data_IF_182703255532
#
_entry.id   IF_182703255532
#
_cell.length_a   1.000
_cell.length_b   1.000
_cell.length_c   1.000
_cell.angle_alpha   90.00
_cell.angle_beta   90.00
_cell.angle_gamma   90.00
#
_symmetry.space_group_name_H-M   'P 1'
#
loop_
_entity.id
_entity.type
_entity.pdbx_description
1 polymer ?
#
# COMPACT_ATOMS: atom_id res chain seq x y z
N UNK A 1 -31.03 -36.00 42.78
CA UNK A 1 -29.39 -35.75 41.78
C UNK A 1 -29.80 -35.09 40.70
N UNK A 2 -30.07 -33.48 40.99
CA UNK A 2 -29.83 -32.68 39.52
C UNK A 2 -28.61 -32.62 38.98
N UNK A 3 -28.08 -33.40 37.56
CA UNK A 3 -26.76 -32.87 36.87
C UNK A 3 -26.73 -31.88 36.58
N UNK A 4 -26.36 -30.53 36.85
CA UNK A 4 -26.12 -29.15 36.28
C UNK A 4 -25.05 -29.60 35.09
N UNK A 5 -26.07 -29.12 33.91
CA UNK A 5 -25.19 -29.16 32.98
C UNK A 5 -24.36 -28.01 32.68
N UNK A 6 -23.74 -27.63 32.92
CA UNK A 6 -22.95 -26.52 32.36
C UNK A 6 -22.62 -26.11 31.20
N UNK A 7 -23.27 -25.08 30.54
CA UNK A 7 -23.13 -24.25 29.32
C UNK A 7 -22.54 -23.23 29.46
N UNK A 8 -21.39 -23.90 28.53
CA UNK A 8 -19.52 -23.19 28.26
C UNK A 8 -20.09 -22.52 27.18
N UNK A 9 -20.84 -20.88 27.53
CA UNK A 9 -20.64 -19.90 26.65
C UNK A 9 -18.99 -19.84 25.52
N UNK A 10 -19.38 -20.15 24.81
CA UNK A 10 -17.88 -19.89 24.08
C UNK A 10 -18.03 -18.77 23.22
N UNK A 11 -17.87 -17.63 23.54
CA UNK A 11 -17.56 -16.95 23.42
C UNK A 11 -17.23 -16.54 21.74
N UNK A 12 -17.81 -16.28 20.69
CA UNK A 12 -16.81 -16.43 19.46
C UNK A 12 -16.22 -14.66 20.11
N UNK A 13 -15.20 -14.81 19.69
CA UNK A 13 -14.13 -13.71 19.51
C UNK A 13 -15.11 -13.31 18.15
N UNK A 14 -15.27 -11.93 17.77
CA UNK A 14 -15.27 -12.22 16.21
C UNK A 14 -14.06 -11.77 16.05
N UNK A 15 -13.64 -13.11 15.22
CA UNK A 15 -12.19 -13.11 14.15
C UNK A 15 -12.50 -11.81 13.15
N UNK A 16 -12.05 -10.93 13.41
CA UNK A 16 -11.60 -9.87 12.59
C UNK A 16 -11.41 -10.64 11.10
N UNK A 17 -11.86 -10.93 10.39
CA UNK A 17 -11.87 -11.98 9.14
C UNK A 17 -11.54 -10.75 7.73
N UNK A 18 -11.21 -9.42 8.00
CA UNK A 18 -10.70 -8.27 7.35
C UNK A 18 -8.97 -8.75 6.50
N UNK A 19 -8.79 -8.43 5.31
CA UNK A 19 -7.60 -8.94 4.83
C UNK A 19 -6.66 -7.57 4.30
N UNK A 20 -5.68 -8.05 4.89
CA UNK A 20 -4.33 -7.24 4.86
C UNK A 20 -3.64 -7.48 3.69
N UNK A 21 -3.30 -7.04 2.61
CA UNK A 21 -2.61 -6.99 1.46
C UNK A 21 -1.01 -7.20 2.06
N UNK A 22 -0.26 -8.02 1.22
CA UNK A 22 0.82 -7.85 1.09
C UNK A 22 1.54 -7.15 0.13
N UNK A 23 2.73 -6.21 0.42
CA UNK A 23 3.33 -5.34 -0.04
C UNK A 23 4.87 -5.76 -0.95
N UNK A 24 4.97 -5.78 -2.65
CA UNK A 24 6.55 -5.77 -3.04
C UNK A 24 6.38 -5.08 -4.03
N UNK A 25 7.36 -4.58 -3.64
CA UNK A 25 8.59 -3.62 -4.93
C UNK A 25 8.58 -4.56 -6.00
N UNK A 26 8.75 -4.84 -7.16
CA UNK A 26 9.52 -5.14 -8.12
C UNK A 26 10.43 -4.90 -8.82
N UNK A 27 10.47 -3.31 -8.93
CA UNK A 27 12.16 -3.11 -9.50
C UNK A 27 11.33 -1.35 -9.83
N UNK A 28 12.66 -0.98 -10.54
CA UNK A 28 13.05 0.54 -11.07
C UNK A 28 13.44 0.38 -12.06
N UNK A 29 12.86 1.32 -12.98
CA UNK A 29 14.17 1.90 -14.08
C UNK A 29 15.46 2.11 -13.93
N UNK A 30 15.98 2.16 -14.46
CA UNK A 30 17.74 2.88 -14.41
C UNK A 30 18.01 4.18 -13.42
N UNK A 31 17.19 4.81 -14.44
CA UNK A 31 17.21 6.20 -13.66
C UNK A 31 16.40 6.82 -12.72
N UNK A 32 15.37 5.45 -12.21
CA UNK A 32 14.49 5.92 -11.18
C UNK A 32 12.99 6.75 -11.76
N UNK A 33 12.91 6.74 -12.87
CA UNK A 33 11.80 7.47 -13.36
C UNK A 33 10.46 6.90 -13.54
N UNK A 34 10.63 5.33 -13.61
CA UNK A 34 9.35 4.47 -13.18
C UNK A 34 10.03 3.16 -12.12
N UNK A 35 8.77 2.98 -11.81
CA UNK A 35 8.69 2.17 -10.69
C UNK A 35 7.69 0.78 -10.97
N UNK A 36 7.48 -0.32 -10.61
CA UNK A 36 7.03 -1.42 -10.43
C UNK A 36 6.75 -1.42 -8.86
N UNK A 37 5.32 -2.32 -8.95
CA UNK A 37 5.06 -2.79 -7.22
C UNK A 37 3.74 -3.59 -7.34
N UNK A 38 3.63 -4.30 -6.68
CA UNK A 38 2.20 -5.20 -6.64
C UNK A 38 1.58 -5.55 -5.02
N UNK A 39 0.78 -6.01 -4.96
CA UNK A 39 -0.36 -5.92 -3.71
C UNK A 39 -0.54 -7.09 -4.05
N UNK A 40 -0.85 -8.40 -3.04
CA UNK A 40 -1.44 -9.13 -2.96
C UNK A 40 -1.89 -9.99 -2.12
N UNK A 41 -3.00 -10.78 -1.60
CA UNK A 41 -4.08 -11.56 -0.33
C UNK A 41 -4.92 -12.10 -1.32
N UNK A 42 -5.57 -12.40 -0.01
CA UNK A 42 -6.79 -13.11 -0.30
C UNK A 42 -8.16 -12.17 0.52
N UNK A 43 -8.99 -12.20 -0.39
CA UNK A 43 -10.46 -11.24 -0.57
C UNK A 43 -11.33 -12.34 0.99
N UNK A 44 -11.55 -11.20 1.51
CA UNK A 44 -12.52 -11.16 2.96
C UNK A 44 -13.60 -11.91 2.50
N UNK A 45 -14.29 -12.56 2.53
CA UNK A 45 -15.95 -13.07 2.83
C UNK A 45 -15.66 -13.95 1.55
N UNK A 46 -15.01 -14.11 0.41
CA UNK A 46 -14.45 -14.90 -1.39
C UNK A 46 -13.89 -16.24 -0.87
N UNK A 47 -12.79 -15.72 -0.17
CA UNK A 47 -11.57 -16.17 0.20
C UNK A 47 -10.82 -16.44 -0.95
N UNK A 48 -11.01 -15.88 -2.00
CA UNK A 48 -10.49 -15.73 -3.73
C UNK A 48 -8.84 -14.98 -3.71
N UNK A 49 -7.97 -15.68 -3.59
CA UNK A 49 -6.80 -15.17 -4.40
C UNK A 49 -6.46 -13.71 -5.21
N UNK A 50 -6.03 -12.54 -4.77
CA UNK A 50 -6.14 -11.39 -5.78
C UNK A 50 -4.70 -11.43 -5.70
N UNK A 51 -3.68 -10.18 -7.28
CA UNK A 51 -2.97 -9.94 -6.99
C UNK A 51 -2.87 -8.56 -7.70
N UNK A 52 -2.64 -7.45 -7.69
CA UNK A 52 -2.68 -6.28 -8.06
C UNK A 52 -1.23 -5.67 -8.32
N UNK A 53 -0.69 -5.98 -9.62
CA UNK A 53 0.60 -5.30 -9.86
C UNK A 53 0.25 -4.16 -11.29
N UNK A 54 1.05 -3.00 -10.94
CA UNK A 54 1.47 -1.95 -11.59
C UNK A 54 2.52 -0.92 -11.93
N UNK A 55 3.35 -0.68 -13.15
CA UNK A 55 4.13 0.12 -13.55
C UNK A 55 3.41 1.80 -13.71
N UNK A 56 4.55 2.38 -12.79
CA UNK A 56 4.16 3.66 -12.55
C UNK A 56 5.08 4.50 -12.84
N UNK A 57 4.76 6.06 -13.61
CA UNK A 57 5.84 7.25 -13.62
C UNK A 57 6.04 7.60 -12.02
N UNK A 58 7.47 7.58 -11.39
CA UNK A 58 7.56 8.35 -10.41
C UNK A 58 7.53 9.95 -10.08
N UNK A 59 7.47 10.54 -10.98
CA UNK A 59 7.38 12.11 -10.83
C UNK A 59 6.05 12.19 -10.42
N UNK A 60 4.91 11.83 -11.16
CA UNK A 60 3.68 12.04 -11.08
C UNK A 60 2.48 10.72 -10.23
N UNK A 61 3.41 9.58 -10.10
CA UNK A 61 2.56 8.52 -9.77
C UNK A 61 1.69 7.95 -11.05
N UNK A 62 1.69 8.51 -12.17
CA UNK A 62 0.58 7.92 -12.94
C UNK A 62 1.28 6.17 -13.71
N UNK A 63 -0.29 5.97 -13.76
CA UNK A 63 -0.34 4.54 -13.98
C UNK A 63 -0.07 4.30 -15.37
N UNK A 64 1.05 3.37 -15.77
CA UNK A 64 1.58 3.10 -17.49
C UNK A 64 1.30 1.64 -17.93
N UNK A 65 0.90 1.01 -16.39
CA UNK A 65 0.73 -0.41 -17.19
C UNK A 65 0.34 -1.34 -15.70
N UNK A 66 -0.93 -1.76 -15.90
CA UNK A 66 -1.19 -2.50 -14.72
C UNK A 66 -1.45 -4.35 -14.84
N UNK A 67 -1.71 -4.86 -13.91
CA UNK A 67 -2.15 -6.10 -13.89
C UNK A 67 -3.13 -6.67 -13.10
N UNK A 68 -4.48 -6.24 -12.89
CA UNK A 68 -5.80 -6.81 -11.41
C UNK A 68 -6.04 -8.28 -11.91
N UNK A 69 -5.65 -9.00 -10.69
CA UNK A 69 -6.14 -10.26 -11.38
C UNK A 69 -6.61 -11.18 -9.97
N UNK A 70 -7.82 -11.87 -10.07
CA UNK A 70 -8.71 -12.18 -8.87
C UNK A 70 -8.72 -13.87 -9.35
N UNK A 71 -8.31 -14.71 -8.84
CA UNK A 71 -8.47 -16.52 -9.18
C UNK A 71 -10.28 -16.72 -8.24
N UNK A 72 -11.19 -17.08 -9.25
CA UNK A 72 -12.01 -17.34 -8.41
C UNK A 72 -11.94 -18.54 -8.71
N UNK A 73 -12.12 -19.43 -7.64
CA UNK A 73 -12.18 -21.16 -7.81
C UNK A 73 -12.96 -22.01 -7.99
N UNK A 74 -14.70 -21.20 -8.46
CA UNK A 74 -15.56 -21.90 -8.99
C UNK A 74 -15.74 -21.32 -10.89
N UNK A 75 -15.00 -20.32 -11.08
CA UNK A 75 -14.82 -20.43 -12.56
C UNK A 75 -14.28 -21.87 -13.29
N UNK A 76 -15.12 -22.30 -14.41
CA UNK A 76 -15.52 -23.25 -14.68
C UNK A 76 -14.73 -22.61 -16.09
N UNK A 77 -13.89 -21.63 -16.51
CA UNK A 77 -13.43 -21.73 -17.68
C UNK A 77 -11.86 -22.32 -17.56
N UNK A 78 -11.08 -22.89 -18.85
CA UNK A 78 -10.14 -23.64 -19.22
C UNK A 78 -8.98 -23.45 -18.33
N UNK A 79 -8.80 -22.07 -18.23
CA UNK A 79 -8.05 -21.56 -16.76
C UNK A 79 -7.99 -21.48 -15.46
N UNK A 80 -8.93 -22.28 -15.07
CA UNK A 80 -9.15 -22.14 -13.56
C UNK A 80 -9.74 -23.58 -13.02
N UNK A 81 -9.25 -24.39 -14.06
CA UNK A 81 -9.74 -26.12 -14.00
C UNK A 81 -8.98 -26.76 -12.96
N UNK A 82 -7.89 -26.23 -12.53
CA UNK A 82 -6.61 -26.86 -11.87
C UNK A 82 -6.94 -26.66 -9.92
N UNK A 83 -7.60 -25.79 -9.71
CA UNK A 83 -7.71 -25.49 -7.99
C UNK A 83 -8.65 -26.68 -7.00
N UNK A 84 -7.34 -26.67 -6.31
CA UNK A 84 -7.94 -27.77 -5.30
C UNK A 84 -7.86 -26.82 -3.95
N UNK A 85 -9.42 -26.72 -3.68
CA UNK A 85 -9.93 -26.14 -2.13
C UNK A 85 -9.36 -26.52 -1.40
N UNK A 86 -8.68 -25.47 -0.23
CA UNK A 86 -7.98 -25.28 0.70
C UNK A 86 -6.61 -25.11 0.58
N UNK A 87 -5.50 -25.17 -0.55
CA UNK A 87 -4.31 -24.43 -0.69
C UNK A 87 -4.53 -23.28 -1.22
N UNK A 88 -3.55 -22.40 -0.53
CA UNK A 88 -3.26 -21.14 -0.71
C UNK A 88 -2.76 -20.91 -2.22
N UNK A 89 -3.75 -20.19 -2.97
CA UNK A 89 -3.61 -19.91 -4.14
C UNK A 89 -2.57 -18.67 -4.56
N UNK A 90 -2.06 -18.64 -3.78
CA UNK A 90 -1.13 -16.87 -3.55
C UNK A 90 -0.21 -17.03 -4.90
N UNK A 91 0.25 -18.02 -5.15
CA UNK A 91 1.48 -18.51 -6.07
C UNK A 91 0.50 -18.06 -7.47
N UNK A 92 -0.62 -18.40 -7.75
CA UNK A 92 -1.49 -18.55 -8.93
C UNK A 92 -1.47 -17.00 -9.06
N UNK A 93 -2.50 -16.18 -8.58
CA UNK A 93 -2.86 -14.67 -8.47
C UNK A 93 -1.14 -13.94 -9.11
N UNK A 94 -0.53 -14.02 -8.67
CA UNK A 94 0.98 -13.46 -8.48
C UNK A 94 1.38 -13.75 -9.69
N UNK A 95 1.50 -15.26 -9.98
CA UNK A 95 2.13 -16.13 -11.89
C UNK A 95 1.34 -14.99 -12.75
N UNK A 96 0.22 -15.69 -12.47
CA UNK A 96 -0.04 -14.60 -13.60
C UNK A 96 -0.82 -13.22 -13.79
N UNK A 97 -0.35 -12.39 -12.97
CA UNK A 97 0.16 -10.75 -12.51
C UNK A 97 1.19 -10.80 -13.63
N UNK A 98 2.38 -11.41 -12.51
CA UNK A 98 3.88 -11.15 -13.25
C UNK A 98 3.88 -11.44 -14.49
N UNK A 99 3.32 -13.03 -15.19
CA UNK A 99 3.09 -12.98 -16.93
C UNK A 99 2.34 -12.09 -17.48
N UNK A 100 1.63 -10.95 -17.09
CA UNK A 100 1.11 -10.35 -17.98
C UNK A 100 2.10 -8.70 -17.97
N UNK A 101 2.61 -8.65 -16.71
CA UNK A 101 3.28 -7.30 -16.65
C UNK A 101 4.58 -7.59 -16.73
N UNK A 102 5.20 -8.37 -16.67
CA UNK A 102 6.71 -8.66 -16.70
C UNK A 102 7.45 -8.54 -18.46
N UNK A 103 6.99 -8.57 -19.62
CA UNK A 103 6.72 -8.11 -21.08
C UNK A 103 6.82 -6.11 -21.04
N UNK A 104 6.42 -5.73 -20.27
CA UNK A 104 6.34 -4.43 -20.13
C UNK A 104 7.13 -3.82 -19.37
N UNK A 105 7.37 -4.88 -17.73
CA UNK A 105 8.42 -4.18 -17.49
C UNK A 105 9.84 -4.62 -18.29
N UNK A 106 10.11 -5.56 -18.84
CA UNK A 106 11.28 -5.27 -19.48
C UNK A 106 11.69 -4.29 -20.41
N UNK A 107 10.27 -4.41 -21.60
CA UNK A 107 10.54 -3.33 -22.77
C UNK A 107 10.64 -1.61 -21.75
N UNK A 108 10.19 -1.69 -20.42
CA UNK A 108 11.32 -0.10 -19.68
C UNK A 108 12.04 0.04 -19.14
N UNK A 109 12.85 -1.39 -19.05
CA UNK A 109 14.11 -1.38 -18.68
C UNK A 109 13.71 -1.26 -17.33
N UNK A 110 12.46 -1.98 -16.68
CA UNK A 110 12.99 -2.13 -15.05
C UNK A 110 13.17 -2.96 -14.74
N UNK A 111 14.50 -3.25 -13.53
CA UNK A 111 15.34 -4.62 -13.23
C UNK A 111 14.79 -4.35 -11.49
N UNK A 112 15.25 -5.51 -11.28
CA UNK A 112 14.77 -6.22 -9.66
C UNK A 112 14.88 -5.27 -8.31
N UNK A 113 14.21 -5.28 -7.50
CA UNK A 113 14.25 -4.50 -6.48
C UNK A 113 15.63 -3.90 -5.64
N UNK A 114 16.55 -4.39 -5.82
CA UNK A 114 17.97 -4.86 -4.89
C UNK A 114 18.23 -3.41 -5.02
N UNK A 115 18.53 -2.37 -5.63
CA UNK A 115 17.98 -0.78 -5.93
C UNK A 115 17.86 0.22 -4.68
N UNK A 116 16.84 -0.25 -4.09
CA UNK A 116 16.27 0.50 -3.20
C UNK A 116 16.41 0.63 -1.40
N UNK A 117 16.65 1.13 -0.26
CA UNK A 117 17.03 1.10 0.73
C UNK A 117 15.65 0.67 1.51
N UNK A 118 15.20 0.17 2.38
CA UNK A 118 13.54 0.00 2.96
C UNK A 118 13.78 0.74 4.41
N UNK A 119 14.05 2.31 4.33
CA UNK A 119 14.18 2.81 5.09
C UNK A 119 13.70 2.84 6.81
N UNK A 120 12.33 2.64 6.52
CA UNK A 120 11.04 2.36 7.70
C UNK A 120 10.30 1.97 6.70
N UNK A 121 9.77 0.76 8.23
CA UNK A 121 8.83 -0.29 8.42
C UNK A 121 7.59 -0.13 9.82
N UNK A 122 6.49 0.32 9.75
CA UNK A 122 5.78 0.33 10.44
C UNK A 122 4.77 -0.46 10.55
N UNK A 123 4.82 -1.75 11.08
CA UNK A 123 3.95 -3.21 10.66
C UNK A 123 2.53 -2.77 11.24
N UNK A 124 1.26 -3.21 10.83
CA UNK A 124 -0.09 -2.75 11.44
C UNK A 124 0.06 -3.25 12.93
N UNK A 125 0.84 -3.83 13.64
CA UNK A 125 0.78 -4.69 14.79
C UNK A 125 1.93 -3.23 15.60
N UNK A 126 2.63 -2.15 15.21
CA UNK A 126 3.32 -1.12 15.38
C UNK A 126 2.19 -0.41 16.18
N UNK A 127 1.42 -0.24 17.13
CA UNK A 127 0.70 0.85 18.05
C UNK A 127 1.12 2.12 18.50
N UNK A 128 2.72 2.42 18.86
CA UNK A 128 3.27 2.93 19.47
C UNK A 128 3.63 4.60 18.47
N UNK A 129 3.49 3.74 17.04
CA UNK A 129 4.06 4.99 16.18
C UNK A 129 2.80 5.85 15.71
N UNK A 130 3.40 7.10 15.18
CA UNK A 130 2.63 8.25 14.99
C UNK A 130 1.74 7.83 13.55
N UNK A 131 0.37 7.48 13.23
CA UNK A 131 -0.01 7.21 11.90
C UNK A 131 0.39 7.76 10.49
N UNK A 132 0.68 9.17 10.86
CA UNK A 132 0.37 10.11 9.98
C UNK A 132 1.90 11.01 9.77
N UNK A 133 3.01 10.32 10.47
CA UNK A 133 4.05 11.20 10.58
C UNK A 133 5.57 9.93 10.38
N UNK A 134 6.43 9.97 9.56
CA UNK A 134 7.69 9.04 9.65
C UNK A 134 8.98 10.42 9.53
N UNK A 135 9.57 10.03 9.93
CA UNK A 135 11.04 10.72 10.26
C UNK A 135 12.21 9.67 9.87
N UNK A 136 12.79 10.13 8.50
CA UNK A 136 13.74 8.69 7.70
C UNK A 136 14.97 9.60 7.72
N UNK A 137 15.87 8.67 7.30
CA UNK A 137 17.29 8.81 6.47
C UNK A 137 17.47 7.85 5.49
N UNK A 138 17.84 8.14 4.02
CA UNK A 138 18.63 7.49 2.89
C UNK A 138 19.14 6.83 2.97
N UNK A 139 20.52 6.62 4.31
CA UNK A 139 21.18 5.73 4.23
C UNK A 139 21.49 4.84 5.21
N UNK A 140 21.55 3.96 5.45
CA UNK A 140 21.70 3.17 6.35
C UNK A 140 22.83 3.41 7.31
N UNK A 141 23.43 4.22 8.36
CA UNK A 141 23.97 4.26 9.26
C UNK A 141 24.47 4.10 10.82
N UNK A 142 25.65 3.45 10.77
CA UNK A 142 25.69 2.99 12.39
C UNK A 142 26.57 3.92 12.95
N UNK A 143 26.37 5.62 12.97
CA UNK A 143 27.05 6.51 13.77
C UNK A 143 25.92 7.86 13.18
N UNK A 144 26.02 8.57 14.88
CA UNK A 144 25.42 9.32 14.92
C UNK A 144 25.89 11.16 14.35
N UNK A 145 27.44 11.07 13.70
CA UNK A 145 28.41 11.91 13.75
C UNK A 145 28.13 12.78 12.10
N UNK A 146 27.61 11.80 11.22
CA UNK A 146 27.32 12.27 10.20
C UNK A 146 25.81 13.43 10.04
N UNK A 147 25.85 14.38 9.02
CA UNK A 147 24.79 15.21 8.60
C UNK A 147 23.41 14.38 8.51
N UNK A 148 22.43 14.56 8.70
CA UNK A 148 21.26 13.61 8.26
C UNK A 148 21.12 14.13 7.43
N UNK A 149 20.89 13.16 6.75
CA UNK A 149 20.47 12.67 5.14
C UNK A 149 19.37 12.39 5.26
N UNK A 150 17.68 12.72 4.64
CA UNK A 150 16.71 11.88 4.57
C UNK A 150 15.89 13.06 4.48
N UNK A 151 14.61 12.78 5.04
CA UNK A 151 13.25 14.10 5.04
C UNK A 151 12.51 13.59 6.07
N UNK A 152 11.12 14.23 6.64
CA UNK A 152 9.93 13.55 7.65
C UNK A 152 8.72 13.91 6.11
N UNK A 153 7.86 12.66 6.17
CA UNK A 153 7.00 12.62 5.60
C UNK A 153 5.60 12.97 6.68
N UNK A 154 4.80 13.69 5.78
CA UNK A 154 3.63 14.06 6.94
C UNK A 154 2.32 13.96 5.86
N UNK A 155 1.19 12.76 6.51
CA UNK A 155 -0.28 12.56 5.80
C UNK A 155 -0.57 13.54 6.73
N UNK A 156 -1.93 14.29 5.64
CA UNK A 156 -3.37 14.90 6.39
C UNK A 156 -4.41 14.63 5.79
N UNK A 157 -5.74 14.41 5.84
CA UNK A 157 -6.59 14.38 5.85
C UNK A 157 -7.84 15.35 5.98
N UNK A 158 -8.30 15.18 4.91
CA UNK A 158 -9.27 16.19 5.11
C UNK A 158 -10.89 15.66 4.79
N UNK A 159 -11.55 15.92 5.34
CA UNK A 159 -13.11 15.03 5.42
C UNK A 159 -14.09 15.77 4.19
N UNK A 160 -14.75 14.81 3.50
CA UNK A 160 -15.59 15.00 2.56
C UNK A 160 -16.92 14.76 2.83
N UNK A 161 -18.15 15.56 2.86
CA UNK A 161 -19.21 15.07 3.17
C UNK A 161 -19.66 14.90 1.62
N UNK A 162 -20.64 13.48 2.13
CA UNK A 162 -21.10 13.09 0.92
C UNK A 162 -22.88 12.64 1.07
N UNK A 163 -23.64 13.03 0.93
CA UNK A 163 -24.65 13.12 0.50
C UNK A 163 -25.49 11.68 0.11
N UNK A 164 -25.47 10.65 1.51
CA UNK A 164 -25.19 9.44 0.44
C UNK A 164 -25.74 8.31 1.73
N UNK A 165 -26.41 7.12 1.28
CA UNK A 165 -26.02 6.21 2.57
C UNK A 165 -24.84 5.40 3.07
N UNK A 166 -23.85 6.02 2.70
CA UNK A 166 -22.25 5.79 3.12
C UNK A 166 -22.62 6.52 4.57
N UNK A 167 -23.20 7.49 4.20
CA UNK A 167 -23.40 8.52 5.90
C UNK A 167 -24.27 7.83 7.17
N UNK A 168 -25.07 6.80 6.47
CA UNK A 168 -25.77 6.12 7.83
C UNK A 168 -24.80 5.53 7.98
N UNK A 169 -23.44 4.63 7.41
CA UNK A 169 -23.04 3.89 7.95
C UNK A 169 -21.45 4.14 8.83
N UNK A 170 -22.20 5.77 9.27
CA UNK A 170 -21.08 6.70 10.34
C UNK A 170 -19.78 6.72 9.58
N UNK A 171 -19.75 6.42 8.24
CA UNK A 171 -18.11 6.84 7.85
C UNK A 171 -18.22 8.30 6.76
N UNK A 172 -17.01 8.75 7.16
CA UNK A 172 -16.71 10.22 6.57
C UNK A 172 -15.66 10.26 5.50
N UNK A 173 -15.61 9.87 4.60
CA UNK A 173 -14.87 9.55 3.35
C UNK A 173 -13.72 11.10 3.59
N UNK A 174 -12.51 10.71 3.27
CA UNK A 174 -11.29 11.89 3.57
C UNK A 174 -10.41 11.63 2.27
N UNK A 175 -10.37 12.81 2.07
CA UNK A 175 -9.02 12.88 0.94
C UNK A 175 -7.71 13.52 1.53
N UNK A 176 -7.05 12.66 1.22
CA UNK A 176 -5.04 12.53 1.21
C UNK A 176 -4.78 13.63 0.70
N UNK A 177 -3.75 13.74 1.76
CA UNK A 177 -2.22 14.79 1.09
C UNK A 177 -1.10 14.15 1.88
N UNK A 178 0.04 14.16 0.80
CA UNK A 178 1.40 14.23 1.48
C UNK A 178 2.36 15.26 1.28
N UNK A 179 3.06 15.64 2.36
CA UNK A 179 4.21 16.49 2.25
C UNK A 179 4.97 15.83 2.70
N UNK A 180 6.42 16.41 1.75
CA UNK A 180 7.72 15.59 2.21
C UNK A 180 8.37 16.99 2.30
N UNK A 181 9.22 16.68 3.71
CA UNK A 181 10.38 17.97 4.17
C UNK A 181 11.64 17.32 3.89
N UNK A 182 12.51 18.47 3.74
CA UNK A 182 14.12 18.04 3.75
C UNK A 182 14.57 18.37 5.61
N UNK A 183 15.03 17.60 6.16
CA UNK A 183 15.60 17.87 7.32
C UNK A 183 16.73 18.80 7.49
N UNK A 184 17.65 18.84 6.69
CA UNK A 184 18.83 19.77 6.70
C UNK A 184 18.67 20.90 6.33
N UNK A 185 17.16 21.56 5.54
CA UNK A 185 16.82 22.70 5.04
C UNK A 185 15.90 23.37 5.50
N UNK A 186 14.72 22.53 6.02
CA UNK A 186 13.40 22.85 6.17
C UNK A 186 12.23 23.12 4.96
N UNK A 187 13.32 23.21 4.07
CA UNK A 187 12.13 22.84 2.89
C UNK A 187 11.54 21.63 2.75
N UNK A 188 9.94 22.30 2.35
CA UNK A 188 8.72 21.35 2.12
C UNK A 188 7.75 21.44 0.97
N UNK A 189 7.61 20.50 0.73
CA UNK A 189 6.54 20.37 -0.55
C UNK A 189 5.45 19.10 -0.73
N UNK A 190 4.55 19.44 -1.06
CA UNK A 190 3.38 18.52 -1.17
C UNK A 190 3.96 17.85 -2.50
N UNK A 191 4.05 16.61 -2.24
CA UNK A 191 3.85 15.14 -3.24
C UNK A 191 2.97 14.62 -3.64
N UNK A 192 1.50 14.64 -2.87
CA UNK A 192 0.62 14.17 -3.39
C UNK A 192 -0.07 14.89 -2.58
N UNK A 193 -1.72 14.81 -3.80
CA UNK A 193 -2.76 15.87 -3.00
C UNK A 193 -3.85 14.97 -3.93
N UNK A 194 -4.97 15.01 -3.03
CA UNK A 194 -6.28 14.53 -3.78
C UNK A 194 -7.69 15.81 -3.72
N UNK A 195 -7.70 16.21 -4.89
CA UNK A 195 -8.76 17.28 -4.83
C UNK A 195 -10.67 16.83 -4.53
N UNK A 196 -10.57 15.78 -5.06
CA UNK A 196 -12.12 15.38 -5.39
C UNK A 196 -11.87 14.18 -4.57
N UNK A 197 -12.88 13.21 -3.96
CA UNK A 197 -12.98 11.49 -4.11
C UNK A 197 -13.31 10.83 -5.03
N UNK A 198 -11.99 10.10 -5.86
CA UNK A 198 -12.46 8.97 -6.93
C UNK A 198 -13.46 7.84 -6.66
N UNK A 199 -14.00 7.53 -7.47
CA UNK A 199 -15.01 6.34 -7.37
C UNK A 199 -14.59 5.25 -6.58
N UNK A 200 -15.33 4.80 -5.32
CA UNK A 200 -14.57 3.74 -4.71
C UNK A 200 -13.58 4.05 -3.42
N UNK A 201 -13.04 5.31 -3.37
CA UNK A 201 -12.50 6.02 -2.36
C UNK A 201 -14.12 6.56 -1.17
N UNK A 202 -14.95 6.48 -1.13
CA UNK A 202 -16.04 6.65 -0.41
C UNK A 202 -16.12 5.16 0.49
N UNK A 203 -15.71 4.29 0.43
CA UNK A 203 -15.38 3.34 1.61
C UNK A 203 -13.91 3.37 2.37
N UNK A 204 -13.25 4.47 2.31
CA UNK A 204 -11.76 4.16 3.14
C UNK A 204 -12.37 4.84 4.62
N UNK A 205 -11.75 3.99 5.67
CA UNK A 205 -12.04 4.90 6.87
C UNK A 205 -10.58 4.70 7.55
N UNK A 206 -9.76 4.89 7.08
CA UNK A 206 -8.36 5.20 7.87
C UNK A 206 -6.69 5.08 6.66
N UNK A 207 -5.88 5.37 7.09
CA UNK A 207 -5.02 6.31 6.46
C UNK A 207 -3.57 5.87 7.76
N UNK A 208 -2.48 5.05 6.69
CA UNK A 208 -1.41 5.55 7.51
C UNK A 208 -0.29 5.37 6.93
N UNK A 209 0.85 5.87 7.02
CA UNK A 209 2.13 5.58 6.25
C UNK A 209 3.33 4.42 6.96
N UNK A 210 3.11 3.43 5.78
CA UNK A 210 3.14 2.12 6.77
C UNK A 210 4.59 1.94 6.16
N UNK A 211 5.15 2.06 5.22
CA UNK A 211 6.54 1.71 4.96
C UNK A 211 6.79 3.03 4.17
N UNK A 212 8.59 2.94 3.96
CA UNK A 212 9.54 3.73 3.17
C UNK A 212 10.11 3.44 2.92
N UNK A 213 10.53 3.89 1.24
CA UNK A 213 11.53 3.18 0.74
C UNK A 213 12.45 4.75 0.31
N UNK A 214 13.47 4.16 -0.05
CA UNK A 214 14.53 5.44 -0.97
C UNK A 214 15.44 4.98 -1.80
N UNK A 215 15.35 5.79 -2.82
CA UNK A 215 16.35 4.81 -4.38
C UNK A 215 17.37 6.31 -4.35
N UNK A 216 18.61 5.71 -3.74
CA UNK A 216 19.75 6.56 -3.13
C UNK A 216 19.41 8.32 -2.42
N UNK A 217 19.62 9.26 -3.17
CA UNK A 217 19.10 10.52 -2.33
C UNK A 217 17.77 11.06 -2.94
N UNK A 218 18.10 10.09 -4.21
CA UNK A 218 16.52 11.27 -5.36
C UNK A 218 15.54 11.12 -5.26
N UNK A 219 14.95 9.67 -4.59
CA UNK A 219 13.33 9.16 -4.76
C UNK A 219 13.11 8.59 -3.12
N UNK A 220 12.14 9.03 -2.53
CA UNK A 220 11.36 8.41 -1.78
C UNK A 220 10.06 7.38 -2.51
N UNK A 221 9.73 6.67 -1.71
CA UNK A 221 8.40 6.47 -1.83
C UNK A 221 7.96 5.80 -0.52
N UNK A 222 6.57 6.27 -0.97
CA UNK A 222 6.00 6.40 0.71
C UNK A 222 4.76 5.18 0.31
N UNK A 223 4.56 4.51 0.98
CA UNK A 223 3.70 3.23 1.24
C UNK A 223 2.68 3.53 2.55
N UNK A 224 1.39 3.72 1.71
CA UNK A 224 0.24 4.09 2.51
C UNK A 224 -0.73 2.56 2.94
N UNK A 225 -0.75 2.30 3.67
CA UNK A 225 -2.15 1.70 4.71
C UNK A 225 -3.20 2.27 4.45
N UNK A 226 -4.28 2.26 3.48
CA UNK A 226 -5.41 2.23 3.22
C UNK A 226 -6.43 1.44 3.79
N UNK A 227 -7.09 2.28 4.86
CA UNK A 227 -8.03 0.98 5.66
C UNK A 227 -9.55 1.15 5.01
N UNK A 228 -10.38 0.24 4.64
CA UNK A 228 -11.42 0.16 4.05
C UNK A 228 -12.57 -0.81 4.50
N UNK A 229 -13.83 -0.77 4.19
CA UNK A 229 -14.75 -1.58 4.68
C UNK A 229 -14.94 -2.72 3.93
N UNK A 230 -14.06 -3.96 4.66
CA UNK A 230 -14.48 -5.47 4.02
C UNK A 230 -15.70 -5.99 4.16
N UNK A 231 -16.00 -7.20 3.91
CA UNK A 231 -17.31 -7.64 4.25
C UNK A 231 -17.10 -8.37 5.64
N UNK A 232 -16.64 -8.67 6.17
CA UNK A 232 -16.75 -9.71 7.64
C UNK A 232 -15.75 -9.05 8.71
N UNK A 233 -14.73 -7.70 7.73
CA UNK A 233 -13.55 -7.08 8.49
C UNK A 233 -13.31 -5.76 7.55
N UNK A 234 -12.15 -5.24 8.25
CA UNK A 234 -11.54 -3.92 7.67
C UNK A 234 -10.64 -4.43 6.93
N UNK A 235 -10.84 -4.32 5.09
CA UNK A 235 -9.23 -4.69 4.49
C UNK A 235 -7.91 -3.22 4.47
N UNK A 236 -7.14 -3.67 4.30
CA UNK A 236 -6.05 -2.86 4.31
C UNK A 236 -5.22 -3.17 2.64
N UNK A 237 -5.12 -2.13 2.07
CA UNK A 237 -4.77 -2.07 0.57
C UNK A 237 -3.26 -0.77 0.69
N UNK A 238 -2.75 -1.11 -0.38
CA UNK A 238 -1.64 -0.12 -0.43
C UNK A 238 -1.58 0.90 -1.39
N UNK A 239 -1.38 2.02 -1.18
CA UNK A 239 -1.18 3.27 -2.11
C UNK A 239 0.05 3.48 -1.91
N UNK A 240 0.59 3.93 -3.20
CA UNK A 240 2.04 4.25 -3.04
C UNK A 240 1.63 5.86 -3.80
N UNK A 241 3.15 6.48 -3.15
CA UNK A 241 3.42 8.13 -3.29
C UNK A 241 4.58 8.11 -3.55
N UNK A 242 5.19 8.49 -4.78
CA UNK A 242 6.57 9.11 -4.87
C UNK A 242 6.72 10.31 -4.43
N UNK A 243 8.02 10.61 -4.61
CA UNK A 243 8.18 12.21 -4.41
C UNK A 243 10.01 12.14 -4.49
N UNK A 244 10.44 13.23 -5.28
CA UNK A 244 12.35 13.50 -5.29
C UNK A 244 12.58 13.90 -4.37
N UNK A 245 13.75 13.96 -3.71
CA UNK A 245 14.42 14.38 -2.81
C UNK A 245 15.35 15.47 -2.97
N UNK A 246 15.67 15.79 -3.73
CA UNK A 246 16.75 16.63 -4.13
C UNK A 246 15.70 18.12 -4.24
N UNK A 247 16.03 19.06 -3.13
CA UNK A 247 15.26 20.33 -2.71
C UNK A 247 16.35 21.13 -3.22
N UNK A 248 17.15 20.65 -3.94
CA UNK A 248 18.00 22.17 -5.09
C UNK A 248 16.97 23.13 -5.51
N UNK A 249 16.91 23.90 -4.99
CA UNK A 249 16.21 25.32 -5.79
C UNK A 249 16.89 25.34 -7.25
N UNK A 250 15.99 25.11 -8.28
CA UNK A 250 16.30 25.52 -9.63
C UNK A 250 16.49 27.22 -10.02
N UNK A 251 17.34 27.32 -8.92
CA UNK A 251 18.64 29.02 -8.72
C UNK A 251 19.80 28.66 -10.13
N UNK A 252 19.23 28.62 -11.36
CA UNK A 252 20.57 29.38 -11.76
C UNK A 252 19.33 30.43 -13.25
#
# INVERSE_FOLDING_TARGET
>A
MKKVLAFTAVSAAAVLAGDVASFEILGFSRDGSLMAWMEHGTQDGSGFDYCNAYVIETAHGSVLAEAEVVIDPYDTSESYAAFEPGTACRGQAVEEAMRMLSPVMTSLGIEDSTACVHAVSHPLTDLGVPWDRVVFDTVERADAISAPGGGILSLSTSEVRVDSIFQSWCFNPFLLRITLSDRPTGESRIIYSESALEPGREYRQGARIGDVYTLGDTLVVAVLDVVSLGFEGSDVRHMVVTGNMSFVGTGW
#
